data_IF_704495546830
#
_entry.id   IF_704495546830
#
_cell.length_a   1.000
_cell.length_b   1.000
_cell.length_c   1.000
_cell.angle_alpha   90.00
_cell.angle_beta   90.00
_cell.angle_gamma   90.00
#
_symmetry.space_group_name_H-M   'P 1'
#
loop_
_entity.id
_entity.type
_entity.pdbx_description
1 polymer ?
#
# COMPACT_ATOMS: atom_id res chain seq x y z
N UNK A 1 -3.38 -11.21 17.03
CA UNK A 1 -3.17 -11.55 15.38
C UNK A 1 -2.51 -10.12 14.99
N UNK A 2 -1.82 -10.54 13.62
CA UNK A 2 -1.88 -9.52 12.79
C UNK A 2 -2.98 -9.59 12.04
N UNK A 3 -4.16 -8.45 12.68
CA UNK A 3 -5.18 -8.44 11.65
C UNK A 3 -5.08 -7.57 10.60
N UNK A 4 -5.08 -8.41 9.31
CA UNK A 4 -4.79 -7.79 7.88
C UNK A 4 -6.38 -8.02 7.54
N UNK A 5 -6.87 -6.82 6.75
CA UNK A 5 -8.32 -7.09 6.01
C UNK A 5 -8.33 -8.36 5.70
N UNK A 6 -9.07 -9.40 5.39
CA UNK A 6 -9.21 -10.47 4.63
C UNK A 6 -9.30 -10.19 3.08
N UNK A 7 -8.50 -11.28 2.69
CA UNK A 7 -8.51 -10.99 1.08
C UNK A 7 -9.88 -10.68 0.25
N UNK A 8 -10.85 -11.01 0.88
CA UNK A 8 -12.04 -10.76 0.49
C UNK A 8 -12.63 -9.60 1.08
N UNK A 9 -12.06 -8.78 1.81
CA UNK A 9 -12.31 -7.32 1.59
C UNK A 9 -11.63 -6.36 0.95
N UNK A 10 -10.47 -6.79 0.77
CA UNK A 10 -9.15 -6.23 -0.47
C UNK A 10 -9.76 -6.20 -1.35
N UNK A 11 -10.72 -7.37 -2.32
CA UNK A 11 -10.89 -7.63 -3.53
C UNK A 11 -12.41 -6.76 -3.53
N UNK A 12 -12.78 -5.90 -2.75
CA UNK A 12 -13.97 -4.95 -3.28
C UNK A 12 -13.58 -3.77 -2.57
N UNK A 13 -12.11 -3.38 -2.20
CA UNK A 13 -11.79 -2.25 -1.55
C UNK A 13 -11.32 -1.76 -2.86
N UNK A 14 -10.79 -0.32 -2.62
CA UNK A 14 -9.99 0.52 -3.58
C UNK A 14 -8.25 -0.40 -4.16
N UNK A 15 -8.21 0.48 -5.25
CA UNK A 15 -7.01 -0.02 -5.65
C UNK A 15 -6.27 0.92 -6.20
N UNK A 16 -4.89 1.11 -5.58
CA UNK A 16 -3.86 2.15 -5.92
C UNK A 16 -2.74 1.23 -6.60
N UNK A 17 -2.15 2.07 -8.04
CA UNK A 17 -1.73 1.09 -8.97
C UNK A 17 -2.03 0.11 -9.36
N UNK A 18 -3.19 -0.58 -9.07
CA UNK A 18 -3.60 -1.96 -9.76
C UNK A 18 -3.55 -2.93 -8.01
N UNK A 19 -3.13 -2.14 -7.21
CA UNK A 19 -2.89 -3.48 -5.87
C UNK A 19 -4.18 -2.72 -5.14
N UNK A 20 -4.87 -4.00 -4.33
CA UNK A 20 -5.94 -3.72 -3.74
C UNK A 20 -4.55 -2.69 -2.34
N UNK A 21 -5.87 -2.00 -1.57
CA UNK A 21 -5.42 -0.57 -0.77
C UNK A 21 -6.35 0.01 0.15
N UNK A 22 -5.73 0.19 1.49
CA UNK A 22 -6.24 1.00 2.60
C UNK A 22 -7.49 2.09 2.06
N UNK A 23 -8.79 1.80 1.88
CA UNK A 23 -9.51 2.95 1.97
C UNK A 23 -9.20 4.29 2.87
N UNK A 24 -8.12 4.20 3.66
CA UNK A 24 -7.63 5.20 4.30
C UNK A 24 -6.42 5.76 4.02
N UNK A 25 -6.71 6.88 2.78
CA UNK A 25 -5.81 7.64 2.56
C UNK A 25 -5.26 9.01 3.26
N UNK A 26 -3.94 9.31 2.82
CA UNK A 26 -3.11 10.77 2.94
C UNK A 26 -3.91 11.68 2.43
N UNK A 27 -3.40 13.27 2.88
CA UNK A 27 -3.35 14.17 2.34
C UNK A 27 -3.10 14.39 0.50
N UNK A 28 -2.35 13.48 0.50
CA UNK A 28 -1.50 13.38 -0.97
C UNK A 28 -2.18 12.46 -1.35
N UNK A 29 -3.44 11.43 -0.94
CA UNK A 29 -4.18 10.16 -1.58
C UNK A 29 -3.21 8.89 -1.77
N UNK A 30 -2.22 9.05 -0.54
CA UNK A 30 -1.43 8.00 -0.30
C UNK A 30 -2.15 6.70 0.07
N UNK A 31 -2.18 5.70 0.25
CA UNK A 31 -3.12 4.39 1.12
C UNK A 31 -2.08 4.32 2.09
N UNK A 32 -2.63 4.01 3.64
CA UNK A 32 -1.34 4.03 4.50
C UNK A 32 -1.28 2.50 4.47
N UNK A 33 -1.13 1.03 3.57
CA UNK A 33 -1.04 0.12 3.51
C UNK A 33 -1.55 -0.59 1.79
N UNK A 34 -0.83 -1.48 1.57
CA UNK A 34 -1.74 -1.72 0.01
C UNK A 34 -1.03 -3.62 -0.23
N UNK A 35 -1.74 -4.04 -0.60
CA UNK A 35 -1.38 -5.86 -0.94
C UNK A 35 -1.00 -5.93 -2.35
N UNK A 36 0.62 -6.68 -2.07
CA UNK A 36 1.37 -7.33 -3.23
C UNK A 36 1.38 -8.78 -3.13
N UNK A 37 0.94 -9.74 -3.47
CA UNK A 37 1.66 -10.20 -4.03
C UNK A 37 1.01 -11.48 -2.90
N UNK A 38 -0.01 -11.02 -2.23
CA UNK A 38 -0.98 -11.35 -0.91
C UNK A 38 -0.47 -10.92 0.37
N UNK A 39 0.30 -10.18 0.27
CA UNK A 39 0.84 -9.65 1.52
C UNK A 39 0.85 -7.84 1.72
N UNK A 40 0.22 -7.98 2.69
CA UNK A 40 0.38 -6.71 3.26
C UNK A 40 1.85 -5.58 3.55
N UNK A 41 1.64 -4.66 2.55
CA UNK A 41 3.10 -3.79 2.58
C UNK A 41 2.43 -2.43 3.09
N UNK A 42 3.38 -1.95 4.10
CA UNK A 42 3.05 -0.48 4.89
C UNK A 42 3.69 0.31 4.42
N UNK A 43 3.04 1.74 4.32
CA UNK A 43 3.65 3.05 3.89
C UNK A 43 4.80 3.03 4.84
N UNK A 44 5.73 3.58 4.52
CA UNK A 44 7.04 4.47 5.01
C UNK A 44 7.20 5.45 4.19
N UNK A 45 7.56 6.84 4.80
CA UNK A 45 8.11 8.06 4.21
C UNK A 45 9.17 8.60 5.01
N UNK A 46 10.27 8.72 4.05
CA UNK A 46 11.41 9.44 4.51
C UNK A 46 11.53 10.48 3.77
N UNK A 47 12.05 11.82 4.02
CA UNK A 47 12.48 12.86 3.24
C UNK A 47 11.78 13.58 2.40
N UNK A 48 9.76 13.03 2.10
CA UNK A 48 9.44 13.56 0.88
C UNK A 48 9.03 12.21 0.23
N UNK A 49 10.13 10.99 0.09
CA UNK A 49 10.27 9.70 -0.95
C UNK A 49 8.85 8.69 0.18
N UNK A 50 8.21 8.27 -0.33
CA UNK A 50 7.24 7.26 0.27
C UNK A 50 7.68 6.16 -0.65
N UNK A 51 7.54 4.73 -0.18
CA UNK A 51 7.80 3.46 -0.18
C UNK A 51 6.93 2.56 0.32
N UNK A 52 6.70 1.20 -0.36
CA UNK A 52 5.77 0.26 0.69
C UNK A 52 6.83 -0.87 0.91
N UNK A 53 6.48 -1.32 1.88
CA UNK A 53 7.56 -2.29 2.27
C UNK A 53 6.73 -3.79 3.10
N UNK A 54 6.83 -4.49 2.42
CA UNK A 54 6.20 -5.91 3.03
C UNK A 54 6.91 -6.52 4.30
N UNK A 55 6.51 -6.83 5.40
CA UNK A 55 7.33 -7.80 5.71
C UNK A 55 7.64 -9.70 5.74
N UNK A 56 8.81 -9.46 5.52
CA UNK A 56 9.10 -11.07 5.00
C UNK A 56 9.33 -12.08 6.27
N UNK A 57 9.05 -13.32 6.00
CA UNK A 57 8.62 -14.44 7.30
C UNK A 57 10.04 -14.34 8.15
N UNK A 58 11.00 -13.74 7.10
CA UNK A 58 12.67 -13.77 8.22
C UNK A 58 12.71 -12.64 9.00
N UNK A 59 11.95 -11.71 8.98
CA UNK A 59 11.13 -10.53 10.01
C UNK A 59 12.49 -8.94 9.08
N UNK A 60 12.86 -9.61 7.95
CA UNK A 60 13.57 -8.14 7.01
C UNK A 60 11.89 -7.54 6.59
N UNK A 61 12.21 -6.51 6.00
CA UNK A 61 11.29 -5.79 5.16
C UNK A 61 11.64 -5.51 3.45
N UNK A 62 11.09 -5.89 2.61
CA UNK A 62 11.38 -6.21 1.09
C UNK A 62 10.24 -4.80 0.67
N UNK A 63 11.24 -3.67 0.19
CA UNK A 63 10.41 -2.85 -0.47
C UNK A 63 9.87 -3.19 -1.92
N UNK A 64 8.28 -2.88 -2.07
CA UNK A 64 7.49 -3.79 -3.15
C UNK A 64 7.49 -2.59 -3.89
N UNK A 65 7.46 -1.12 -3.77
CA UNK A 65 7.16 0.17 -4.59
C UNK A 65 8.01 1.43 -3.52
N UNK A 66 8.21 2.36 -4.55
CA UNK A 66 8.95 3.76 -4.43
C UNK A 66 8.39 4.59 -5.16
N UNK A 67 8.37 5.60 -4.57
CA UNK A 67 7.21 6.63 -4.97
C UNK A 67 8.36 7.70 -4.83
N UNK A 68 9.51 8.58 -5.59
CA UNK A 68 9.76 9.69 -5.11
C UNK A 68 9.48 10.93 -5.09
N UNK A 69 9.86 11.50 -4.15
CA UNK A 69 9.38 13.00 -3.99
C UNK A 69 8.90 13.70 -5.10
N UNK A 70 7.58 14.04 -5.25
CA UNK A 70 7.47 15.22 -6.16
C UNK A 70 7.05 14.36 -7.74
N UNK A 71 7.21 13.12 -7.55
CA UNK A 71 6.53 12.37 -8.55
C UNK A 71 4.93 12.14 -8.48
N UNK A 72 4.04 12.08 -9.07
CA UNK A 72 2.90 12.47 -10.05
C UNK A 72 2.09 10.69 -8.93
N UNK A 73 1.51 10.76 -7.61
CA UNK A 73 0.73 9.54 -7.28
C UNK A 73 -0.24 8.72 -8.26
N UNK A 74 -0.16 7.75 -8.38
CA UNK A 74 -0.95 7.14 -8.86
C UNK A 74 -2.24 7.24 -8.56
N UNK A 75 -3.11 7.31 -9.23
CA UNK A 75 -4.79 7.86 -8.71
C UNK A 75 -5.07 7.03 -8.25
N UNK A 76 -5.86 6.68 -6.86
CA UNK A 76 -7.01 5.58 -6.41
C UNK A 76 -7.79 5.48 -7.37
N UNK A 77 -8.15 4.06 -7.52
CA UNK A 77 -9.37 3.61 -8.26
C UNK A 77 -10.49 2.82 -7.03
N UNK A 78 -11.39 3.40 -6.79
CA UNK A 78 -12.49 2.52 -6.05
C UNK A 78 -12.69 1.52 -6.83
N UNK A 79 -13.25 0.16 -6.47
CA UNK A 79 -13.66 -0.92 -7.14
C UNK A 79 -15.13 -0.60 -7.42
N UNK A 80 -15.54 -1.19 -8.45
CA UNK A 80 -16.79 -0.41 -8.88
C UNK A 80 -18.21 -1.39 -7.89
#
# INVERSE_FOLDING_TARGET
EPTGPSAAELAQGPTFAGYPCSPTVDDRGLPTWLIIDGKQAQRREKQGDVWYSVRLGDGTYAQVLRIPKGEKVPEIKEAP
#
